data_IF_463665140712
#
_entry.id   IF_463665140712
#
_cell.length_a   1.000
_cell.length_b   1.000
_cell.length_c   1.000
_cell.angle_alpha   90.00
_cell.angle_beta   90.00
_cell.angle_gamma   90.00
#
_symmetry.space_group_name_H-M   'P 1'
#
loop_
_entity.id
_entity.type
_entity.pdbx_description
1 polymer ?
#
# COMPACT_ATOMS: atom_id res chain seq x y z
N UNK A 1 -6.70 -18.36 23.36
CA UNK A 1 -5.49 -17.14 23.39
C UNK A 1 -6.07 -16.68 22.02
N UNK A 2 -6.50 -15.28 22.01
CA UNK A 2 -6.78 -14.60 20.36
C UNK A 2 -5.14 -14.12 20.12
N UNK A 3 -4.36 -14.62 18.89
CA UNK A 3 -3.24 -14.19 18.37
C UNK A 3 -3.47 -12.77 18.43
N UNK A 4 -2.56 -11.95 18.68
CA UNK A 4 -3.07 -10.27 18.55
C UNK A 4 -2.90 -9.96 16.92
N UNK A 5 -3.49 -9.11 16.52
CA UNK A 5 -3.21 -8.47 15.23
C UNK A 5 -2.04 -8.49 14.86
N UNK A 6 -1.58 -9.22 13.95
CA UNK A 6 0.07 -9.32 13.59
C UNK A 6 0.63 -7.95 12.72
N UNK A 7 0.61 -6.93 12.86
CA UNK A 7 1.77 -6.01 12.30
C UNK A 7 2.89 -6.55 11.60
N UNK A 8 3.11 -6.93 10.18
CA UNK A 8 4.08 -7.59 9.57
C UNK A 8 4.96 -7.06 8.02
N UNK A 9 5.93 -7.39 7.80
CA UNK A 9 6.51 -6.18 6.65
C UNK A 9 7.60 -6.87 5.84
N UNK A 10 7.24 -6.82 4.95
CA UNK A 10 8.53 -7.48 3.90
C UNK A 10 9.01 -6.41 2.99
N UNK A 11 10.00 -6.38 2.52
CA UNK A 11 10.34 -4.78 1.80
C UNK A 11 11.89 -5.76 0.60
N UNK A 12 11.44 -4.83 -0.41
CA UNK A 12 12.19 -5.17 -1.52
C UNK A 12 13.10 -4.32 -2.66
N UNK A 13 13.92 -4.24 -3.50
CA UNK A 13 14.46 -5.70 -3.63
C UNK A 13 15.23 -6.44 -2.16
N UNK A 14 15.43 -8.02 -2.04
CA UNK A 14 15.67 -8.71 -0.95
C UNK A 14 16.98 -8.53 -1.00
N UNK A 15 17.71 -7.60 -1.98
CA UNK A 15 19.25 -7.80 -2.36
C UNK A 15 19.62 -6.00 -1.66
N UNK A 16 18.42 -5.42 -0.91
CA UNK A 16 19.30 -4.24 -0.23
C UNK A 16 18.64 -4.31 0.91
N UNK A 17 19.43 -2.65 1.70
CA UNK A 17 18.86 -2.70 3.00
C UNK A 17 17.98 -1.62 2.92
N UNK A 18 16.47 -1.81 3.67
CA UNK A 18 15.60 -0.94 3.48
C UNK A 18 16.12 0.51 4.24
N UNK A 19 15.64 1.70 3.71
CA UNK A 19 15.40 2.91 4.39
C UNK A 19 15.53 2.86 5.64
N UNK A 20 16.23 3.66 6.66
CA UNK A 20 15.16 3.66 7.77
C UNK A 20 14.04 4.07 8.04
N UNK A 21 13.25 5.20 7.03
CA UNK A 21 11.49 5.69 7.36
C UNK A 21 10.73 4.66 7.23
N UNK A 22 11.38 3.62 6.75
CA UNK A 22 10.21 2.29 6.45
C UNK A 22 10.18 1.23 7.91
N UNK A 23 10.79 1.88 8.84
CA UNK A 23 10.40 1.43 10.38
C UNK A 23 9.29 2.75 10.50
N UNK A 24 9.63 3.60 10.54
CA UNK A 24 8.53 4.86 11.40
C UNK A 24 7.24 4.63 10.41
N UNK A 25 6.90 4.28 8.95
CA UNK A 25 6.00 3.87 8.86
C UNK A 25 5.05 2.98 9.25
N UNK A 26 5.97 1.92 9.48
CA UNK A 26 5.37 0.45 9.95
C UNK A 26 5.22 0.63 11.44
N UNK A 27 5.70 1.64 12.00
CA UNK A 27 5.72 1.82 13.72
C UNK A 27 3.76 2.79 12.98
N UNK A 28 3.66 3.41 12.59
CA UNK A 28 2.13 4.10 12.33
C UNK A 28 1.01 2.92 12.34
N UNK A 29 1.44 1.82 11.64
CA UNK A 29 0.43 0.59 11.48
C UNK A 29 0.33 0.04 12.89
N UNK A 30 1.81 -0.21 13.49
CA UNK A 30 1.55 -0.95 14.80
C UNK A 30 1.02 -0.16 15.96
N UNK A 31 1.12 0.95 16.31
CA UNK A 31 0.35 1.83 16.96
C UNK A 31 -0.66 1.96 16.99
N UNK A 32 -1.52 1.95 16.07
CA UNK A 32 -2.94 1.59 15.48
C UNK A 32 -3.57 0.43 15.36
N UNK A 33 -2.50 -0.74 15.42
CA UNK A 33 -3.07 -2.25 15.40
C UNK A 33 -4.63 -2.17 16.32
N UNK A 34 -4.60 -2.32 17.13
CA UNK A 34 -5.79 -2.37 17.85
C UNK A 34 -7.11 -1.79 17.31
N UNK A 35 -7.02 -0.70 16.41
CA UNK A 35 -8.05 -0.07 15.88
C UNK A 35 -8.52 -0.89 14.01
N UNK A 36 -6.95 -0.99 13.35
CA UNK A 36 -6.94 -1.66 11.85
C UNK A 36 -6.98 -3.07 11.75
N UNK A 37 -6.19 -3.62 13.16
CA UNK A 37 -5.72 -5.00 12.83
C UNK A 37 -6.70 -6.04 11.97
N UNK A 38 -6.86 -7.08 11.40
CA UNK A 38 -7.99 -7.73 10.95
C UNK A 38 -8.49 -8.29 11.51
N UNK A 39 -10.15 -8.06 12.45
CA UNK A 39 -10.49 -8.53 13.36
C UNK A 39 -11.60 -9.63 12.55
N UNK A 40 -11.19 -11.17 12.78
CA UNK A 40 -11.79 -12.35 12.68
C UNK A 40 -13.51 -12.24 12.52
N UNK A 41 -13.85 -11.81 13.87
CA UNK A 41 -15.53 -11.55 14.24
C UNK A 41 -16.12 -10.33 13.83
N UNK A 42 -15.32 -9.41 13.50
CA UNK A 42 -16.37 -8.15 13.01
C UNK A 42 -15.91 -7.76 11.14
N UNK A 43 -17.04 -6.53 10.85
CA UNK A 43 -16.58 -6.59 9.56
C UNK A 43 -15.90 -5.51 9.62
N UNK A 44 -14.79 -5.46 8.99
CA UNK A 44 -13.22 -5.30 8.43
C UNK A 44 -13.49 -3.69 8.27
N UNK A 45 -12.48 -2.53 8.20
CA UNK A 45 -12.21 -1.37 7.73
C UNK A 45 -12.20 -1.16 6.39
N UNK A 46 -12.88 -0.27 5.34
CA UNK A 46 -12.72 0.47 4.06
C UNK A 46 -11.39 0.86 3.97
N UNK A 47 -10.56 0.80 2.91
CA UNK A 47 -9.24 1.59 3.07
C UNK A 47 -9.16 2.82 3.21
N UNK A 48 -10.46 4.14 2.57
CA UNK A 48 -11.00 5.33 2.83
C UNK A 48 -11.23 5.30 5.01
N UNK A 49 -11.84 4.09 5.39
CA UNK A 49 -11.85 4.28 7.20
C UNK A 49 -10.77 3.99 7.54
N UNK A 50 -9.47 3.19 6.72
CA UNK A 50 -8.23 2.70 7.29
C UNK A 50 -7.49 4.15 7.78
N UNK A 51 -7.32 4.88 5.92
CA UNK A 51 -6.51 5.93 6.10
C UNK A 51 -6.76 6.96 6.97
N UNK A 52 -8.23 7.04 7.12
CA UNK A 52 -8.73 8.38 8.24
C UNK A 52 -7.92 8.05 9.69
N UNK A 53 -7.98 6.54 10.29
CA UNK A 53 -7.29 6.59 11.68
C UNK A 53 -5.98 6.26 11.56
N UNK A 54 -5.06 6.30 10.42
CA UNK A 54 -3.68 6.81 10.10
C UNK A 54 -3.52 8.38 10.12
N UNK A 55 -4.23 9.13 9.15
CA UNK A 55 -4.43 9.72 9.18
C UNK A 55 -3.21 11.25 9.89
N UNK A 56 -3.31 11.00 10.91
CA UNK A 56 -2.55 11.91 11.57
C UNK A 56 -1.16 11.79 11.94
N UNK A 57 -0.98 10.62 12.15
CA UNK A 57 0.23 9.64 12.31
C UNK A 57 0.97 9.90 11.13
N UNK A 58 0.17 9.78 9.85
CA UNK A 58 1.30 9.44 8.41
C UNK A 58 1.46 11.59 8.33
N UNK A 59 0.66 12.29 8.16
CA UNK A 59 0.69 13.38 8.61
C UNK A 59 2.15 13.73 9.24
N UNK A 60 2.05 13.65 10.69
CA UNK A 60 3.06 13.71 11.58
C UNK A 60 4.38 13.38 10.90
N UNK A 61 4.41 12.29 10.02
CA UNK A 61 5.46 12.28 9.64
C UNK A 61 5.94 13.02 8.22
N UNK A 62 5.06 13.67 7.84
CA UNK A 62 5.37 13.90 6.61
C UNK A 62 4.91 13.77 5.37
N UNK A 63 3.81 12.96 4.91
CA UNK A 63 2.97 12.43 4.33
C UNK A 63 1.89 13.58 3.97
N UNK A 64 2.01 14.14 2.89
CA UNK A 64 0.44 14.23 2.27
C UNK A 64 -0.58 13.02 2.09
N UNK A 65 -2.03 13.29 3.11
CA UNK A 65 -2.55 12.20 2.88
C UNK A 65 -3.76 12.52 2.09
N UNK A 66 -4.34 11.69 1.30
CA UNK A 66 -5.85 12.23 0.88
C UNK A 66 -7.10 12.37 1.32
N UNK A 67 -7.72 13.52 1.51
CA UNK A 67 -8.59 13.92 2.44
C UNK A 67 -10.02 13.58 2.09
N UNK A 68 -10.25 13.41 1.01
CA UNK A 68 -11.48 12.85 0.75
C UNK A 68 -11.28 12.06 -1.00
N UNK A 69 -12.68 11.88 -1.50
CA UNK A 69 -12.88 11.07 -2.71
C UNK A 69 -13.06 12.36 -4.34
N UNK A 70 -13.18 13.49 -3.56
CA UNK A 70 -13.44 14.93 -4.32
C UNK A 70 -11.76 14.90 -5.13
N UNK A 71 -11.97 15.49 -6.84
CA UNK A 71 -10.81 15.42 -7.72
C UNK A 71 -10.38 16.54 -6.66
N UNK A 72 -10.64 17.64 -6.01
CA UNK A 72 -9.37 18.23 -5.16
C UNK A 72 -8.72 17.97 -4.14
N UNK A 73 -9.09 17.43 -3.77
CA UNK A 73 -8.17 16.54 -2.86
C UNK A 73 -7.29 15.19 -2.83
N UNK A 74 -7.65 14.53 -4.44
CA UNK A 74 -7.03 13.70 -4.63
C UNK A 74 -5.12 13.92 -4.70
N UNK A 75 -4.65 12.93 -4.67
CA UNK A 75 -2.85 12.61 -4.53
C UNK A 75 -2.68 12.53 -5.78
N UNK A 76 -2.14 13.00 -7.09
CA UNK A 76 -1.91 12.91 -7.98
C UNK A 76 -0.16 12.81 -8.19
N UNK A 77 -0.06 11.63 -9.08
CA UNK A 77 1.47 11.75 -9.84
C UNK A 77 1.43 11.83 -11.23
N UNK A 78 2.61 12.12 -12.01
CA UNK A 78 2.03 12.36 -12.93
C UNK A 78 3.33 10.88 -13.76
N UNK A 79 3.05 10.67 -14.58
CA UNK A 79 3.12 9.37 -15.58
C UNK A 79 3.65 10.02 -16.94
N UNK A 80 3.11 10.76 -17.07
CA UNK A 80 3.75 12.08 -18.81
C UNK A 80 3.32 13.01 -18.62
N UNK A 81 4.22 13.79 -19.27
CA UNK A 81 4.10 15.37 -19.43
C UNK A 81 3.47 15.29 -20.91
N UNK A 82 2.66 16.38 -21.00
CA UNK A 82 2.53 16.74 -22.76
C UNK A 82 3.08 17.75 -22.52
N UNK A 83 2.32 19.15 -23.37
CA UNK A 83 2.80 20.00 -23.84
C UNK A 83 3.19 20.91 -22.74
N UNK A 84 4.16 22.12 -22.52
CA UNK A 84 4.58 22.88 -22.37
C UNK A 84 4.84 21.99 -20.75
N UNK A 85 5.53 21.04 -20.46
CA UNK A 85 5.99 20.20 -19.69
C UNK A 85 4.71 19.99 -18.72
N UNK A 86 3.54 20.19 -18.90
CA UNK A 86 2.37 19.91 -17.97
C UNK A 86 2.10 18.44 -17.85
N UNK A 87 1.75 18.02 -16.68
CA UNK A 87 1.41 16.69 -16.62
C UNK A 87 0.02 16.22 -17.74
N UNK A 88 0.21 15.31 -18.51
CA UNK A 88 -0.86 14.43 -19.16
C UNK A 88 -2.14 13.41 -18.73
N UNK A 89 -1.02 12.59 -18.44
CA UNK A 89 -1.55 11.64 -17.46
C UNK A 89 -0.59 11.41 -16.45
N UNK A 90 -2.00 10.72 -15.42
CA UNK A 90 -1.45 10.99 -13.67
C UNK A 90 -2.25 9.92 -13.00
N UNK A 91 -1.63 9.18 -12.05
CA UNK A 91 -2.15 8.39 -11.69
C UNK A 91 -2.06 8.61 -9.88
N UNK A 92 -3.23 8.29 -9.07
CA UNK A 92 -3.38 8.44 -7.99
C UNK A 92 -2.94 7.89 -6.46
N UNK A 93 -2.64 8.14 -5.45
CA UNK A 93 -2.02 7.67 -4.68
C UNK A 93 -3.28 8.04 -3.29
N UNK A 94 -3.15 7.09 -2.32
CA UNK A 94 -3.94 7.21 -1.11
C UNK A 94 -2.86 8.29 -0.16
N UNK A 95 -1.63 8.29 -0.42
CA UNK A 95 -0.76 9.53 0.04
C UNK A 95 0.54 9.23 -0.31
N UNK A 96 1.38 10.51 -0.18
CA UNK A 96 2.91 11.11 -0.56
C UNK A 96 3.49 11.92 -0.03
N UNK A 97 4.66 11.07 0.22
CA UNK A 97 6.27 12.11 1.28
C UNK A 97 6.88 12.54 0.24
N UNK A 98 6.76 13.98 0.00
CA UNK A 98 7.83 14.34 -1.41
C UNK A 98 8.86 14.49 -0.88
N UNK A 99 9.54 14.79 0.31
CA UNK A 99 11.42 14.33 0.29
C UNK A 99 11.40 12.78 0.38
N UNK A 100 11.04 11.68 0.65
CA UNK A 100 11.69 10.45 0.28
C UNK A 100 11.01 10.17 -1.00
N UNK A 101 10.09 10.73 -1.57
CA UNK A 101 9.60 10.33 -2.83
C UNK A 101 8.41 9.06 -2.67
N UNK A 102 7.86 9.03 -1.61
CA UNK A 102 7.40 7.74 -0.93
C UNK A 102 5.66 7.65 -1.30
N UNK A 103 5.30 6.78 -2.45
CA UNK A 103 3.69 6.30 -2.36
C UNK A 103 3.11 5.66 -1.40
N UNK A 104 1.97 5.75 -0.43
CA UNK A 104 1.22 4.63 0.01
C UNK A 104 -0.06 4.27 -0.90
N UNK A 105 -0.14 2.83 -0.77
CA UNK A 105 -1.17 2.59 -1.26
C UNK A 105 -2.00 1.73 0.05
N UNK A 106 -3.44 1.97 0.33
CA UNK A 106 -4.25 1.17 1.22
C UNK A 106 -5.26 0.50 0.56
N UNK A 107 -4.79 -1.52 0.75
CA UNK A 107 -5.81 -1.82 0.37
C UNK A 107 -7.12 -2.88 1.35
N UNK A 108 -7.80 -2.34 1.63
CA UNK A 108 -8.55 -2.82 2.29
C UNK A 108 -10.32 -3.49 1.32
N UNK A 109 -10.00 -5.34 2.07
CA UNK A 109 -10.47 -6.17 1.12
C UNK A 109 -10.66 -6.99 0.06
N UNK A 110 -11.03 -7.45 -1.10
CA UNK A 110 -11.20 -8.57 -2.09
C UNK A 110 -9.58 -7.83 -3.12
N UNK A 111 -8.50 -7.10 -2.74
CA UNK A 111 -7.54 -6.54 -2.66
C UNK A 111 -6.74 -7.34 -3.73
N UNK A 112 -6.62 -8.39 -3.42
CA UNK A 112 -5.98 -9.51 -4.69
C UNK A 112 -7.42 -10.46 -5.76
N UNK A 113 -8.41 -10.54 -5.36
CA UNK A 113 -9.30 -11.23 -6.41
C UNK A 113 -9.39 -9.87 -7.39
N UNK A 114 -9.18 -8.94 -7.39
CA UNK A 114 -9.41 -7.14 -8.16
C UNK A 114 -8.20 -6.91 -9.24
N UNK A 115 -7.82 -7.61 -8.51
CA UNK A 115 -6.07 -7.45 -9.61
C UNK A 115 -5.47 -5.93 -8.87
N UNK A 116 -5.63 -5.33 -7.48
CA UNK A 116 -5.53 -4.04 -7.10
C UNK A 116 -4.22 -3.92 -6.93
N UNK A 117 -3.65 -5.17 -6.37
CA UNK A 117 -2.15 -5.07 -5.83
C UNK A 117 -1.25 -5.08 -7.18
N UNK A 118 -1.57 -5.56 -8.75
CA UNK A 118 -0.87 -5.31 -9.44
C UNK A 118 -0.89 -4.05 -10.29
N UNK A 119 -1.96 -3.42 -10.28
CA UNK A 119 -2.70 -2.44 -10.93
C UNK A 119 -1.85 -1.27 -10.15
N UNK A 120 -1.75 -1.24 -8.90
CA UNK A 120 -0.82 -0.18 -8.23
C UNK A 120 0.71 -0.54 -8.35
N UNK A 121 1.28 -1.77 -8.19
CA UNK A 121 2.60 -1.73 -8.35
C UNK A 121 3.00 -1.48 -10.08
N UNK A 122 1.97 -1.87 -10.80
CA UNK A 122 2.32 -1.18 -12.65
C UNK A 122 2.37 0.46 -12.49
N UNK A 123 1.57 1.28 -11.78
CA UNK A 123 1.15 2.78 -12.24
C UNK A 123 2.46 2.74 -11.09
N UNK A 124 2.77 2.26 -9.80
CA UNK A 124 4.26 3.24 -9.18
C UNK A 124 5.30 3.05 -10.42
N UNK A 125 5.29 1.93 -11.01
CA UNK A 125 6.30 1.60 -11.89
C UNK A 125 6.65 2.57 -12.89
N UNK A 126 5.31 3.33 -13.18
CA UNK A 126 5.41 4.31 -14.43
C UNK A 126 5.17 6.16 -13.60
N UNK A 127 5.22 6.09 -12.76
CA UNK A 127 5.30 7.36 -11.99
C UNK A 127 6.33 7.45 -11.38
N UNK A 128 6.33 8.82 -12.46
CA UNK A 128 7.71 10.07 -11.83
C UNK A 128 7.95 10.59 -10.67
N UNK A 129 9.44 10.31 -10.93
CA UNK A 129 9.96 10.41 -8.98
C UNK A 129 9.47 9.43 -7.68
N UNK A 130 9.07 8.54 -8.43
CA UNK A 130 8.61 7.58 -7.32
C UNK A 130 9.96 6.68 -6.42
N UNK A 131 10.74 7.08 -5.97
CA UNK A 131 11.13 6.43 -5.46
C UNK A 131 11.10 5.20 -4.65
N UNK A 132 9.98 4.55 -3.73
CA UNK A 132 9.70 4.19 -2.71
C UNK A 132 7.96 3.87 -2.87
N UNK A 133 7.63 2.81 -2.39
CA UNK A 133 6.05 2.41 -2.43
C UNK A 133 5.86 1.38 -1.10
N UNK A 134 4.36 1.92 -0.32
CA UNK A 134 3.90 1.00 0.57
C UNK A 134 2.54 1.01 0.01
N UNK A 135 2.99 -0.30 0.17
CA UNK A 135 1.53 -1.18 -0.03
C UNK A 135 0.74 -2.00 1.13
N UNK A 136 -0.26 -1.39 1.67
CA UNK A 136 -0.62 -1.85 3.13
C UNK A 136 -1.90 -2.87 3.04
N UNK A 137 -2.36 -4.14 3.15
CA UNK A 137 -2.68 -5.21 3.18
C UNK A 137 -3.35 -5.94 4.02
N UNK A 138 -4.45 -6.93 4.18
CA UNK A 138 -4.79 -7.43 5.62
C UNK A 138 -4.08 -8.79 5.20
N UNK A 139 -3.52 -9.45 6.33
CA UNK A 139 -3.06 -10.53 6.40
C UNK A 139 -3.70 -11.39 6.21
N UNK A 140 -5.01 -11.19 6.11
CA UNK A 140 -5.81 -12.61 5.66
C UNK A 140 -7.45 -12.04 5.46
N UNK A 141 -8.18 -12.13 4.42
CA UNK A 141 -9.27 -11.72 3.96
C UNK A 141 -10.87 -12.62 4.25
N UNK A 142 -11.48 -12.66 5.14
CA UNK A 142 -12.66 -13.55 5.33
C UNK A 142 -13.58 -13.30 3.77
N UNK A 143 -14.26 -14.17 3.00
CA UNK A 143 -15.18 -13.82 2.18
C UNK A 143 -15.89 -15.37 1.75
N UNK A 144 -17.34 -15.14 1.75
CA UNK A 144 -17.96 -16.29 0.98
C UNK A 144 -17.58 -16.35 -0.53
N UNK A 145 -17.24 -17.80 -0.66
CA UNK A 145 -17.64 -18.25 -2.22
C UNK A 145 -17.93 -19.34 -2.40
N UNK A 146 -19.08 -19.70 -3.36
CA UNK A 146 -19.90 -20.97 -3.15
C UNK A 146 -20.61 -21.52 -1.74
N UNK A 147 -20.73 -20.49 -0.95
CA UNK A 147 -21.62 -20.77 -0.13
C UNK A 147 -20.95 -20.85 1.46
N UNK A 148 -19.17 -21.25 1.06
CA UNK A 148 -18.28 -21.49 1.78
C UNK A 148 -17.75 -20.10 2.75
N UNK A 149 -17.31 -19.96 3.60
CA UNK A 149 -15.96 -19.15 4.03
C UNK A 149 -14.78 -19.94 3.56
N UNK A 150 -14.24 -18.59 2.90
CA UNK A 150 -12.71 -19.31 2.57
C UNK A 150 -11.98 -17.43 3.19
N UNK A 151 -10.57 -17.78 3.45
CA UNK A 151 -9.85 -16.80 3.93
C UNK A 151 -8.96 -16.69 2.75
N UNK A 152 -8.63 -15.39 2.17
CA UNK A 152 -7.46 -15.42 0.90
C UNK A 152 -6.08 -14.62 2.41
N UNK A 153 -5.38 -15.06 1.56
CA UNK A 153 -3.97 -14.58 2.20
C UNK A 153 -3.26 -13.31 1.22
N UNK A 154 -3.62 -12.71 2.02
CA UNK A 154 -3.71 -11.42 0.77
C UNK A 154 -2.17 -10.81 1.10
N UNK A 155 -1.37 -10.63 2.03
CA UNK A 155 -0.22 -10.57 2.40
C UNK A 155 1.12 -11.77 2.39
N UNK A 156 0.51 -12.84 2.06
CA UNK A 156 1.37 -14.21 1.46
C UNK A 156 1.19 -13.83 -0.44
N UNK A 157 0.62 -13.06 -1.20
CA UNK A 157 -0.13 -13.44 -2.12
C UNK A 157 0.80 -12.15 -2.77
N UNK A 158 0.52 -11.09 -2.05
CA UNK A 158 1.52 -9.53 -2.51
C UNK A 158 2.90 -9.92 -2.34
N UNK A 159 3.41 -10.55 -1.07
CA UNK A 159 5.09 -10.81 -1.10
C UNK A 159 5.63 -11.67 -2.19
N UNK A 160 4.52 -12.50 -2.36
CA UNK A 160 4.57 -13.58 -3.53
C UNK A 160 4.97 -12.87 -5.31
N UNK A 161 4.13 -11.76 -5.30
CA UNK A 161 4.21 -11.18 -6.73
C UNK A 161 5.46 -10.36 -6.43
N UNK A 162 5.61 -9.87 -5.46
CA UNK A 162 6.75 -9.00 -5.59
C UNK A 162 8.17 -9.35 -5.43
N UNK A 163 8.29 -10.92 -4.77
CA UNK A 163 9.47 -11.75 -5.24
C UNK A 163 9.69 -12.04 -6.26
N UNK A 164 8.43 -12.34 -7.22
CA UNK A 164 8.42 -12.88 -8.56
C UNK A 164 8.82 -11.24 -9.66
N UNK A 165 8.50 -9.93 -9.38
CA UNK A 165 8.85 -9.38 -9.94
C UNK A 165 10.35 -8.26 -9.66
N UNK A 166 10.88 -8.63 -8.28
CA UNK A 166 12.02 -8.08 -8.13
C UNK A 166 13.33 -8.88 -8.19
N UNK A 167 12.94 -10.15 -8.58
CA UNK A 167 14.01 -10.85 -8.75
C UNK A 167 13.90 -10.94 -10.19
N UNK A 168 13.05 -10.80 -11.28
CA UNK A 168 13.08 -11.32 -12.49
C UNK A 168 13.96 -10.66 -13.16
N UNK A 169 14.60 -10.80 -14.36
CA UNK A 169 15.47 -9.99 -15.13
C UNK A 169 14.70 -9.42 -16.27
N UNK A 170 13.38 -10.02 -16.70
CA UNK A 170 12.57 -9.00 -17.53
C UNK A 170 11.84 -7.75 -17.43
N UNK A 171 12.32 -7.66 -16.01
CA UNK A 171 11.56 -6.60 -15.84
C UNK A 171 12.63 -5.59 -14.39
N UNK A 172 12.58 -4.74 -14.79
CA UNK A 172 13.58 -3.65 -13.61
C UNK A 172 12.49 -2.85 -12.49
N UNK A 173 12.22 -2.70 -11.44
CA UNK A 173 11.66 -2.08 -10.49
C UNK A 173 12.50 -0.63 -10.27
N UNK A 174 11.89 0.34 -10.42
CA UNK A 174 12.37 1.28 -10.62
C UNK A 174 12.67 2.37 -8.87
N UNK A 175 11.76 1.61 -8.05
CA UNK A 175 11.30 1.97 -6.89
C UNK A 175 11.59 1.05 -5.90
N UNK A 176 11.84 0.87 -4.62
CA UNK A 176 11.75 -0.38 -3.77
C UNK A 176 10.09 -0.01 -3.08
N UNK A 177 9.92 -1.67 -2.26
CA UNK A 177 8.45 -1.75 -2.25
C UNK A 177 8.91 -1.59 -0.78
N UNK A 178 7.52 -1.86 0.20
CA UNK A 178 7.03 -2.41 1.37
C UNK A 178 5.95 -2.62 1.46
N UNK A 179 5.97 -4.14 1.57
CA UNK A 179 4.61 -4.37 1.76
C UNK A 179 4.25 -4.81 3.28
N UNK A 180 3.10 -4.14 3.71
CA UNK A 180 2.62 -4.18 5.23
C UNK A 180 1.58 -4.91 5.56
N UNK A 181 1.65 -5.98 6.19
CA UNK A 181 0.57 -6.98 6.52
C UNK A 181 -0.66 -6.44 7.82
N UNK A 182 -1.68 -6.46 8.22
CA UNK A 182 -2.81 -5.89 9.20
C UNK A 182 -3.57 -6.96 9.62
#
# INVERSE_FOLDING_TARGET
MSDAPIIRFSTFPRTRVPPSFIKDVVEVFQTNCGQIGTNPQKKGLTSDEMLAVLRDDLTNLGFHVEASKLAKDKIRRPVFFGENARPYLQYELDAWHPDWRAGLEIEAGRAWMGNAIYRDLIQALVMVETDHLFLAVPNGYRYMSGGRQVTSRDYEHTVTVADALYAHSRIDMPYSLCVIGY
#
